data_IF_951268875698
#
_entry.id   IF_951268875698
#
_cell.length_a   1.000
_cell.length_b   1.000
_cell.length_c   1.000
_cell.angle_alpha   90.00
_cell.angle_beta   90.00
_cell.angle_gamma   90.00
#
_symmetry.space_group_name_H-M   'P 1'
#
loop_
_entity.id
_entity.type
_entity.pdbx_description
1 polymer ?
#
# COMPACT_ATOMS: atom_id res chain seq x y z
N UNK A 1 -7.67 3.31 -14.50
CA UNK A 1 -7.85 3.22 -12.89
C UNK A 1 -7.84 4.64 -12.36
N UNK A 2 -8.89 4.80 -11.53
CA UNK A 2 -9.15 5.99 -10.61
C UNK A 2 -8.41 7.02 -10.45
N UNK A 3 -7.62 8.30 -10.35
CA UNK A 3 -7.09 9.24 -9.98
C UNK A 3 -7.10 9.29 -8.97
N UNK A 4 -8.25 9.00 -7.88
CA UNK A 4 -8.30 9.19 -6.51
C UNK A 4 -7.68 7.87 -5.71
N UNK A 5 -7.22 6.82 -6.41
CA UNK A 5 -6.42 5.62 -6.10
C UNK A 5 -5.09 5.36 -6.25
N UNK A 6 -4.54 6.62 -7.48
CA UNK A 6 -3.41 6.48 -7.59
C UNK A 6 -3.20 7.24 -6.53
N UNK A 7 -3.57 8.33 -6.27
CA UNK A 7 -3.12 10.02 -5.33
C UNK A 7 -3.30 8.79 -4.14
N UNK A 8 -4.24 8.37 -3.39
CA UNK A 8 -4.13 7.49 -2.09
C UNK A 8 -3.31 6.68 -2.12
N UNK A 9 -2.85 5.84 -3.05
CA UNK A 9 -1.13 4.66 -2.95
C UNK A 9 0.44 6.25 -2.63
N UNK A 10 -0.03 7.30 -4.04
CA UNK A 10 1.29 7.62 -3.66
C UNK A 10 1.45 8.53 -1.92
N UNK A 11 0.18 8.86 -1.57
CA UNK A 11 0.18 9.57 0.16
C UNK A 11 1.22 8.23 0.74
N UNK A 12 0.55 6.45 0.39
CA UNK A 12 0.42 5.67 0.94
C UNK A 12 2.45 5.42 0.96
N UNK A 13 2.73 5.60 -0.33
CA UNK A 13 4.09 5.11 -0.08
C UNK A 13 4.88 6.39 0.76
N UNK A 14 4.63 7.67 0.06
CA UNK A 14 5.23 8.79 0.98
C UNK A 14 5.61 8.62 2.40
N UNK A 15 4.16 8.02 2.49
CA UNK A 15 3.52 7.94 4.65
C UNK A 15 4.80 6.48 5.28
N UNK A 16 5.08 5.77 4.19
CA UNK A 16 5.95 4.44 4.30
C UNK A 16 4.50 3.87 5.00
N UNK A 17 3.88 3.62 4.71
CA UNK A 17 2.33 2.89 5.10
C UNK A 17 2.45 1.48 4.73
N UNK A 18 1.76 0.68 5.33
CA UNK A 18 1.66 -0.60 4.97
C UNK A 18 -0.17 -0.77 3.76
N UNK A 19 0.29 -1.32 3.05
CA UNK A 19 -0.96 -1.58 2.25
C UNK A 19 -1.02 -3.37 1.99
N UNK A 20 -2.62 -3.35 1.65
CA UNK A 20 -2.90 -4.53 1.80
C UNK A 20 -3.38 -4.53 0.12
N UNK A 21 -3.45 -5.19 -0.97
CA UNK A 21 -3.35 -5.71 -2.65
C UNK A 21 -4.29 -6.74 -2.43
N UNK A 22 -5.32 -6.65 -2.85
CA UNK A 22 -6.05 -8.30 -3.12
C UNK A 22 -5.98 -7.91 -5.07
N UNK A 23 -5.50 -9.28 -5.42
CA UNK A 23 -5.29 -9.38 -7.04
C UNK A 23 -6.88 -9.79 -7.50
N UNK A 24 -6.92 -10.12 -8.57
CA UNK A 24 -7.90 -10.43 -9.63
C UNK A 24 -8.17 -12.04 -9.56
N UNK A 25 -7.04 -12.22 -9.14
CA UNK A 25 -7.14 -14.00 -9.01
C UNK A 25 -7.16 -14.21 -8.04
N UNK A 26 -7.56 -13.49 -6.73
CA UNK A 26 -7.62 -13.85 -5.54
C UNK A 26 -6.87 -14.31 -4.39
N UNK A 27 -5.65 -13.93 -4.92
CA UNK A 27 -4.19 -13.09 -4.21
C UNK A 27 -4.24 -12.25 -3.24
N UNK A 28 -3.33 -12.32 -2.19
CA UNK A 28 -3.39 -11.20 -1.23
C UNK A 28 -1.76 -10.86 -1.18
N UNK A 29 -1.37 -9.54 -1.23
CA UNK A 29 0.06 -9.16 -1.25
C UNK A 29 0.21 -8.11 -0.09
N UNK A 30 0.86 -8.25 0.93
CA UNK A 30 0.89 -7.05 2.33
C UNK A 30 2.61 -6.34 2.04
N UNK A 31 2.27 -5.41 2.11
CA UNK A 31 3.94 -4.76 2.32
C UNK A 31 3.83 -3.33 2.64
N UNK A 32 4.95 -2.82 2.43
CA UNK A 32 4.68 -1.25 2.32
C UNK A 32 4.62 -0.79 1.11
N UNK A 33 3.65 0.20 1.06
CA UNK A 33 3.77 1.04 -0.50
C UNK A 33 5.08 1.66 -0.92
N UNK A 34 5.85 1.52 -2.07
CA UNK A 34 6.75 2.29 -2.36
C UNK A 34 5.93 3.64 -3.86
N UNK A 35 7.20 4.58 -3.51
CA UNK A 35 6.89 5.08 -5.33
C UNK A 35 7.44 4.51 -6.52
N UNK A 36 6.69 4.53 -7.30
CA UNK A 36 7.25 3.61 -8.67
C UNK A 36 7.53 4.25 -9.74
N UNK A 37 8.34 4.88 -10.40
CA UNK A 37 8.47 5.58 -11.38
C UNK A 37 7.69 5.38 -12.89
N UNK A 38 6.83 4.05 -12.90
CA UNK A 38 6.03 3.34 -13.71
C UNK A 38 4.51 3.69 -13.20
N UNK A 39 4.07 4.59 -14.33
CA UNK A 39 2.89 5.16 -13.93
C UNK A 39 1.62 4.15 -13.43
N UNK A 40 2.58 2.54 -14.43
CA UNK A 40 1.09 1.48 -14.88
C UNK A 40 1.54 0.29 -13.51
N UNK A 41 2.22 0.64 -12.48
CA UNK A 41 2.77 -0.55 -12.19
C UNK A 41 2.45 -0.13 -10.23
N UNK A 42 2.42 -0.38 -9.40
CA UNK A 42 2.38 -0.40 -8.39
C UNK A 42 3.66 -1.27 -7.74
N UNK A 43 4.60 -0.39 -6.84
CA UNK A 43 5.54 -0.96 -6.16
C UNK A 43 5.31 -1.38 -4.65
N UNK A 44 5.20 -2.25 -4.19
CA UNK A 44 5.02 -2.86 -2.95
C UNK A 44 6.62 -3.53 -2.26
N UNK A 45 7.08 -3.15 -1.18
CA UNK A 45 8.31 -4.07 -0.30
C UNK A 45 7.64 -4.60 0.94
N UNK A 46 7.39 -6.14 0.20
CA UNK A 46 7.56 -7.13 1.50
C UNK A 46 8.17 -7.25 2.22
N UNK A 47 8.27 -8.31 3.06
CA UNK A 47 9.04 -8.97 4.21
C UNK A 47 10.18 -9.60 3.58
N UNK A 48 9.58 -10.52 2.26
CA UNK A 48 10.55 -10.96 1.41
C UNK A 48 11.24 -10.32 0.41
N UNK A 49 10.56 -9.51 -0.04
CA UNK A 49 10.79 -9.30 -1.52
C UNK A 49 10.46 -7.90 -2.01
N UNK A 50 11.08 -6.71 -3.18
CA UNK A 50 10.07 -6.33 -3.77
C UNK A 50 9.30 -5.93 -4.88
N UNK A 51 7.81 -6.21 -4.44
CA UNK A 51 6.96 -7.09 -5.88
C UNK A 51 6.29 -5.31 -6.71
N UNK A 52 6.39 -5.64 -8.05
CA UNK A 52 6.09 -5.41 -9.00
C UNK A 52 4.54 -5.49 -9.93
N UNK A 53 3.95 -4.65 -9.37
CA UNK A 53 1.99 -5.48 -10.16
C UNK A 53 1.64 -4.53 -11.21
N UNK A 54 1.29 -4.94 -11.77
CA UNK A 54 0.53 -3.97 -12.71
C UNK A 54 -1.07 -3.76 -12.67
N UNK A 55 -1.20 -2.35 -12.57
CA UNK A 55 -2.78 -2.34 -11.61
C UNK A 55 -4.01 -3.03 -12.66
N UNK A 56 -3.45 -3.34 -13.29
CA UNK A 56 -4.46 -4.15 -14.36
C UNK A 56 -4.97 -5.58 -13.81
N UNK A 57 -4.08 -5.91 -12.68
CA UNK A 57 -4.19 -7.10 -11.95
C UNK A 57 -4.83 -7.10 -10.59
N UNK A 58 -4.90 -5.56 -10.35
CA UNK A 58 -5.36 -4.95 -8.57
C UNK A 58 -6.72 -5.34 -8.86
N UNK A 59 -7.34 -5.80 -7.77
CA UNK A 59 -8.92 -6.01 -7.45
C UNK A 59 -8.87 -4.62 -6.49
N UNK A 60 -8.63 -4.48 -5.81
CA UNK A 60 -8.49 -3.31 -4.70
C UNK A 60 -6.99 -3.40 -3.85
N UNK A 61 -7.19 -2.43 -3.17
CA UNK A 61 -6.24 -1.84 -1.94
C UNK A 61 -6.57 -1.55 -1.11
N UNK A 62 -6.14 -1.49 0.27
CA UNK A 62 -6.33 -0.96 1.34
C UNK A 62 -5.26 -0.88 2.66
N UNK A 63 -5.11 1.13 2.62
CA UNK A 63 -3.73 1.26 3.54
C UNK A 63 -4.57 1.29 4.83
N UNK A 64 -3.66 0.82 5.34
CA UNK A 64 -2.98 -0.01 6.98
C UNK A 64 -2.97 1.94 7.45
N UNK A 65 -3.64 1.98 8.29
CA UNK A 65 -3.15 3.43 9.18
C UNK A 65 -2.86 3.30 10.39
N UNK A 66 -1.46 3.03 10.96
CA UNK A 66 -1.27 3.08 12.67
C UNK A 66 -1.50 4.45 13.38
N UNK A 67 -2.55 3.98 13.93
CA UNK A 67 -2.87 5.24 14.97
C UNK A 67 -1.81 4.60 16.27
N UNK A 68 -1.33 6.07 16.57
CA UNK A 68 -0.38 5.73 18.12
C UNK A 68 -1.48 5.98 19.31
N UNK A 69 -1.56 5.23 20.23
CA UNK A 69 -2.07 5.65 21.58
C UNK A 69 -1.18 6.32 22.50
N UNK A 70 -1.23 7.52 22.61
CA UNK A 70 -0.59 8.30 23.49
C UNK A 70 -1.23 8.49 24.96
N UNK A 71 -1.32 7.31 25.89
CA UNK A 71 -1.61 7.63 27.39
C UNK A 71 -0.32 7.70 28.10
N UNK A 72 -0.81 9.32 29.14
CA UNK A 72 0.10 9.38 29.98
C UNK A 72 -0.37 8.30 31.41
N UNK A 73 0.20 8.12 31.96
CA UNK A 73 -0.04 7.04 33.11
C UNK A 73 0.25 8.42 33.89
N UNK A 74 -0.89 8.83 34.39
CA UNK A 74 -0.48 9.75 35.50
C UNK A 74 -0.47 9.06 37.09
N UNK A 75 0.66 8.33 37.60
CA UNK A 75 0.73 8.46 38.74
C UNK A 75 0.55 8.92 39.78
#
# INVERSE_FOLDING_TARGET
>A
MDKKLKQSLKVAAIRKEMVVVWLKNGDKIKGIAEVSADPERLKINTIEETVWLPYKEVESVSRVVRLRIVGETSE
#
